data_IF_167412855386
#
_entry.id   IF_167412855386
#
_cell.length_a   1.000
_cell.length_b   1.000
_cell.length_c   1.000
_cell.angle_alpha   90.00
_cell.angle_beta   90.00
_cell.angle_gamma   90.00
#
_symmetry.space_group_name_H-M   'P 1'
#
loop_
_entity.id
_entity.type
_entity.pdbx_description
1 polymer ?
#
# COMPACT_ATOMS: atom_id res chain seq x y z
N UNK A 1 24.16 -16.61 9.62
CA UNK A 1 22.86 -15.85 9.31
C UNK A 1 22.78 -15.67 8.08
N UNK A 2 21.25 -15.95 7.23
CA UNK A 2 21.08 -15.56 6.05
C UNK A 2 21.17 -13.77 5.95
N UNK A 3 21.32 -13.33 4.89
CA UNK A 3 21.58 -11.69 4.57
C UNK A 3 19.96 -11.08 4.31
N UNK A 4 18.87 -12.31 4.85
CA UNK A 4 17.47 -11.58 4.90
C UNK A 4 17.27 -11.95 6.74
N UNK A 5 17.58 -12.20 7.70
CA UNK A 5 17.09 -13.24 8.92
C UNK A 5 17.12 -11.52 9.52
N UNK A 6 17.21 -10.31 9.07
CA UNK A 6 16.79 -9.62 9.90
C UNK A 6 15.73 -8.34 9.11
N UNK A 7 15.30 -9.21 8.09
CA UNK A 7 13.67 -8.64 7.55
C UNK A 7 13.09 -9.14 8.60
N UNK A 8 11.89 -7.87 8.52
CA UNK A 8 10.23 -8.21 9.46
C UNK A 8 9.55 -7.97 7.95
N UNK A 9 8.35 -8.89 7.62
CA UNK A 9 7.21 -7.96 7.30
C UNK A 9 6.08 -8.01 8.05
N UNK A 10 5.50 -6.81 7.74
CA UNK A 10 4.18 -6.30 8.76
C UNK A 10 2.94 -5.88 7.22
N UNK A 11 2.32 -6.87 7.05
CA UNK A 11 0.85 -6.63 6.42
C UNK A 11 -0.12 -6.47 6.78
N UNK A 12 -1.03 -5.48 6.33
CA UNK A 12 -2.57 -4.78 6.71
C UNK A 12 -3.41 -4.94 5.85
N UNK A 13 -4.33 -5.22 6.01
CA UNK A 13 -5.59 -5.31 4.83
C UNK A 13 -6.96 -4.86 5.98
N UNK A 14 -7.44 -3.61 4.83
CA UNK A 14 -8.77 -3.17 5.52
C UNK A 14 -10.21 -2.97 4.23
N UNK A 15 -11.01 -3.26 4.31
CA UNK A 15 -12.27 -3.04 3.74
C UNK A 15 -13.20 -2.81 4.50
N UNK A 16 -13.84 -1.58 4.11
CA UNK A 16 -15.29 -0.93 4.25
C UNK A 16 -15.93 -0.55 3.26
N UNK A 17 -17.47 -0.55 3.54
CA UNK A 17 -18.88 -0.48 2.74
C UNK A 17 -18.99 1.23 3.17
N UNK A 18 -19.02 2.46 2.48
CA UNK A 18 -19.35 3.73 2.05
C UNK A 18 -20.44 4.06 2.85
N UNK A 19 -21.97 4.95 3.25
CA UNK A 19 -22.84 5.00 3.01
C UNK A 19 -23.64 5.33 1.94
N UNK A 20 -22.72 5.54 1.06
CA UNK A 20 -23.58 5.39 -0.54
C UNK A 20 -22.90 4.05 -1.62
N UNK A 21 -22.28 3.04 -0.71
CA UNK A 21 -22.45 2.20 -1.38
C UNK A 21 -21.33 1.61 -1.52
N UNK A 22 -20.09 2.64 -1.37
CA UNK A 22 -18.86 2.46 -2.28
C UNK A 22 -17.92 1.51 -1.36
N UNK A 23 -17.24 0.64 -1.83
CA UNK A 23 -15.91 -0.60 -1.08
C UNK A 23 -14.65 0.39 -1.53
N UNK A 24 -14.52 0.83 -0.29
CA UNK A 24 -12.81 1.00 -0.15
C UNK A 24 -12.35 -0.33 0.65
N UNK A 25 -10.87 -0.61 -0.45
CA UNK A 25 -10.28 -1.57 0.51
C UNK A 25 -8.98 -0.99 0.29
N UNK A 26 -8.38 -1.38 1.02
CA UNK A 26 -6.54 -1.09 1.59
C UNK A 26 -5.74 -2.21 1.66
N UNK A 27 -4.50 -1.99 0.90
CA UNK A 27 -3.67 -3.37 1.41
C UNK A 27 -2.71 -2.83 1.45
N UNK A 28 -1.55 -2.76 2.57
CA UNK A 28 -0.01 -2.38 2.87
C UNK A 28 0.77 -3.59 2.99
N UNK A 29 1.86 -3.58 2.77
CA UNK A 29 2.81 -4.19 3.17
C UNK A 29 4.20 -3.71 3.66
N UNK A 30 4.55 -3.90 4.38
CA UNK A 30 6.03 -3.29 4.63
C UNK A 30 7.19 -4.18 5.10
N UNK A 31 8.02 -3.70 4.23
CA UNK A 31 9.42 -4.73 4.45
C UNK A 31 10.41 -4.25 5.51
N UNK A 32 10.93 -4.43 6.54
CA UNK A 32 11.74 -3.59 7.43
C UNK A 32 12.74 -4.25 7.01
N UNK A 33 13.61 -3.74 7.61
CA UNK A 33 15.34 -3.56 8.00
C UNK A 33 15.73 -3.63 9.53
N UNK A 34 15.28 -4.58 10.25
CA UNK A 34 15.55 -4.70 11.67
C UNK A 34 16.79 -4.22 12.15
N UNK A 35 17.97 -4.50 11.56
CA UNK A 35 19.30 -3.98 11.60
C UNK A 35 19.42 -2.41 11.22
N UNK A 36 19.31 -2.00 10.16
CA UNK A 36 19.18 -0.86 9.76
C UNK A 36 18.43 0.23 10.28
N UNK A 37 16.87 -0.10 10.34
CA UNK A 37 15.93 0.42 10.47
C UNK A 37 15.10 1.16 9.38
N UNK A 38 15.86 0.73 8.05
CA UNK A 38 15.51 1.07 6.85
C UNK A 38 13.73 0.38 6.38
N UNK A 39 13.23 0.80 5.36
CA UNK A 39 11.81 0.19 5.41
C UNK A 39 11.62 0.22 3.48
N UNK A 40 10.64 -0.51 3.21
CA UNK A 40 9.96 -0.65 1.91
C UNK A 40 8.40 -0.57 2.00
N UNK A 41 7.42 0.30 1.59
CA UNK A 41 6.24 -0.08 2.02
C UNK A 41 5.58 -0.15 0.71
N UNK A 42 4.62 -0.75 0.15
CA UNK A 42 3.75 -0.95 -0.69
C UNK A 42 2.43 -0.73 -0.27
N UNK A 43 1.94 -0.04 -0.61
CA UNK A 43 0.57 0.35 -0.39
C UNK A 43 -0.22 0.76 -1.68
N UNK A 44 -1.60 0.20 -1.29
CA UNK A 44 -2.45 -0.08 -2.41
C UNK A 44 -3.78 0.26 -2.32
N UNK A 45 -4.60 1.06 -2.64
CA UNK A 45 -6.13 1.27 -2.39
C UNK A 45 -7.29 1.17 -3.59
N UNK A 46 -7.49 0.88 -3.29
CA UNK A 46 -8.44 0.55 -4.59
C UNK A 46 -10.17 0.78 -3.73
N UNK A 47 -10.84 1.38 -4.80
CA UNK A 47 -12.02 1.82 -4.68
C UNK A 47 -13.16 1.29 -5.73
N UNK A 48 -14.20 1.05 -5.45
CA UNK A 48 -15.48 0.01 -6.24
C UNK A 48 -16.27 0.88 -5.55
N UNK A 49 -16.74 2.19 -6.98
CA UNK A 49 -18.21 2.55 -6.61
C UNK A 49 -19.61 2.25 -6.48
N UNK A 50 -20.33 2.36 -6.00
CA UNK A 50 -21.42 2.08 -5.92
C UNK A 50 -22.27 1.58 -7.38
N UNK A 51 -21.47 2.96 -8.56
CA UNK A 51 -22.03 2.87 -9.95
C UNK A 51 -21.36 1.97 -10.63
N UNK A 52 -20.57 0.90 -10.15
CA UNK A 52 -19.46 0.17 -10.91
C UNK A 52 -18.19 0.85 -11.64
N UNK A 53 -18.04 1.75 -11.17
CA UNK A 53 -16.90 2.40 -11.96
C UNK A 53 -15.36 2.54 -10.47
N UNK A 54 -14.46 2.18 -10.69
CA UNK A 54 -13.07 1.57 -10.37
C UNK A 54 -12.36 2.46 -9.95
N UNK A 55 -11.46 3.11 -9.06
CA UNK A 55 -10.18 3.22 -9.06
C UNK A 55 -9.19 2.53 -8.30
N UNK A 56 -7.64 2.58 -8.69
CA UNK A 56 -6.84 1.71 -7.98
C UNK A 56 -5.46 2.79 -7.92
N UNK A 57 -5.37 2.83 -6.63
CA UNK A 57 -3.83 3.58 -6.54
C UNK A 57 -2.92 3.12 -5.77
N UNK A 58 -1.37 2.37 -6.11
CA UNK A 58 -0.28 1.88 -5.89
C UNK A 58 0.53 2.73 -5.33
N UNK A 59 1.02 3.00 -4.22
CA UNK A 59 2.14 3.75 -3.96
C UNK A 59 3.25 3.21 -2.73
N UNK A 60 4.77 3.41 -4.10
CA UNK A 60 6.15 2.27 -3.13
C UNK A 60 6.55 3.08 -2.38
N UNK A 61 6.58 3.15 -1.23
CA UNK A 61 7.56 4.27 -0.50
C UNK A 61 8.90 3.59 -0.07
N UNK A 62 10.29 4.03 -0.33
CA UNK A 62 11.18 3.69 0.75
C UNK A 62 11.51 5.11 2.10
N UNK A 63 11.30 3.84 3.06
CA UNK A 63 12.01 5.24 4.43
C UNK A 63 13.56 4.32 4.49
N UNK A 64 14.45 5.76 4.80
CA UNK A 64 15.55 5.26 5.08
C UNK A 64 16.19 5.49 6.61
N UNK A 65 17.51 5.10 7.29
CA UNK A 65 17.58 4.73 8.38
C UNK A 65 17.25 5.76 9.25
N UNK A 66 16.92 7.35 8.65
CA UNK A 66 17.11 8.41 9.45
C UNK A 66 15.41 8.56 9.39
N UNK A 67 14.69 7.77 8.80
CA UNK A 67 12.91 7.97 9.04
C UNK A 67 13.05 9.19 7.52
N UNK A 68 13.98 9.72 6.77
CA UNK A 68 13.16 10.33 5.35
C UNK A 68 12.57 9.54 4.06
N UNK A 69 11.49 9.37 4.03
CA UNK A 69 10.67 9.20 3.23
C UNK A 69 10.96 9.47 1.47
N UNK A 70 10.66 8.42 0.54
CA UNK A 70 11.43 8.94 -1.03
C UNK A 70 10.45 7.39 -1.31
N UNK A 71 9.57 8.55 -2.19
CA UNK A 71 8.24 8.00 -3.25
C UNK A 71 8.73 7.19 -4.08
N UNK A 72 9.22 5.79 -4.73
CA UNK A 72 9.81 5.23 -5.75
C UNK A 72 8.83 5.02 -6.87
N UNK A 73 7.32 4.67 -6.25
CA UNK A 73 5.90 4.74 -7.41
C UNK A 73 4.83 4.89 -7.07
N UNK A 74 4.11 6.09 -8.08
CA UNK A 74 3.20 6.31 -7.55
C UNK A 74 2.11 6.02 -9.03
N UNK A 75 0.98 4.98 -8.72
CA UNK A 75 0.45 4.83 -10.15
C UNK A 75 -1.14 4.39 -9.63
N UNK A 76 -1.71 5.18 -10.78
CA UNK A 76 -3.05 5.64 -10.41
C UNK A 76 -4.05 4.60 -11.66
N UNK A 77 -4.85 3.92 -11.36
CA UNK A 77 -5.48 3.24 -12.67
C UNK A 77 -7.32 3.33 -12.30
N UNK A 78 -8.07 3.86 -13.85
CA UNK A 78 -9.42 4.10 -13.47
C UNK A 78 -10.07 3.76 -14.34
N UNK A 79 -11.50 3.15 -13.89
CA UNK A 79 -11.98 2.58 -14.91
C UNK A 79 -13.93 3.18 -14.96
N UNK A 80 -13.93 3.42 -15.96
CA UNK A 80 -15.70 4.25 -15.96
C UNK A 80 -16.63 2.74 -16.05
N UNK A 81 -17.98 2.92 -15.73
CA UNK A 81 -18.90 2.07 -15.73
C UNK A 81 -19.53 1.83 -17.23
N UNK A 82 -19.73 0.94 -17.81
CA UNK A 82 -20.05 0.52 -19.07
C UNK A 82 -21.30 0.75 -18.87
#
# INVERSE_FOLDING_TARGET
MSENDNIEIVEAVTADVTEEGDIVAEDIVAAIDTETGEALIDDIVAVEAADGSTFVEETVTAIDADGNETVLADIIEETEAE
#
